data_IF_709038033935
#
_entry.id   IF_709038033935
#
_cell.length_a   1.000
_cell.length_b   1.000
_cell.length_c   1.000
_cell.angle_alpha   90.00
_cell.angle_beta   90.00
_cell.angle_gamma   90.00
#
_symmetry.space_group_name_H-M   'P 1'
#
loop_
_entity.id
_entity.type
_entity.pdbx_description
1 polymer ?
#
# COMPACT_ATOMS: atom_id res chain seq x y z
N UNK A 1 11.02 4.73 -36.40
CA UNK A 1 11.18 5.25 -34.65
C UNK A 1 11.41 4.06 -33.90
N UNK A 2 10.29 3.38 -33.55
CA UNK A 2 9.75 2.33 -32.84
C UNK A 2 11.40 1.08 -33.01
N UNK A 3 12.04 0.91 -34.71
CA UNK A 3 13.07 -0.21 -34.46
C UNK A 3 14.41 0.14 -33.63
N UNK A 4 14.66 2.07 -32.94
CA UNK A 4 15.82 2.19 -32.50
C UNK A 4 15.74 1.97 -31.10
N UNK A 5 14.30 1.59 -30.21
CA UNK A 5 13.67 1.56 -29.10
C UNK A 5 13.67 0.25 -28.91
N UNK A 6 13.06 -0.65 -29.70
CA UNK A 6 13.01 -2.60 -29.38
C UNK A 6 14.69 -2.83 -29.48
N UNK A 7 15.52 -2.21 -30.12
CA UNK A 7 17.06 -2.90 -30.46
C UNK A 7 17.38 -2.65 -28.66
N UNK A 8 17.06 -1.28 -28.23
CA UNK A 8 17.71 -0.94 -27.52
C UNK A 8 17.37 -1.93 -25.91
N UNK A 9 15.74 -1.99 -25.91
CA UNK A 9 15.38 -2.47 -24.75
C UNK A 9 15.83 -4.13 -24.73
N UNK A 10 15.83 -4.37 -26.03
CA UNK A 10 16.17 -5.76 -26.35
C UNK A 10 17.79 -5.95 -25.74
N UNK A 11 18.89 -5.10 -26.22
CA UNK A 11 20.24 -5.13 -25.56
C UNK A 11 20.26 -5.15 -23.64
N UNK A 12 18.67 -4.68 -23.89
CA UNK A 12 19.12 -3.89 -22.39
C UNK A 12 18.46 -5.50 -21.44
N UNK A 13 17.59 -5.69 -21.54
CA UNK A 13 17.27 -7.27 -21.46
C UNK A 13 18.17 -8.31 -21.80
N UNK A 14 19.01 -8.39 -22.31
CA UNK A 14 19.74 -9.85 -22.62
C UNK A 14 20.86 -9.25 -21.74
N UNK A 15 21.20 -8.62 -21.33
CA UNK A 15 22.63 -8.31 -20.26
C UNK A 15 22.07 -8.75 -18.87
N UNK A 16 20.45 -8.49 -19.08
CA UNK A 16 20.23 -9.34 -17.62
C UNK A 16 19.87 -10.80 -17.72
N UNK A 17 20.48 -11.64 -18.45
CA UNK A 17 20.39 -12.98 -18.95
C UNK A 17 21.42 -13.51 -18.11
N UNK A 18 21.29 -14.76 -17.87
CA UNK A 18 23.07 -15.25 -17.91
C UNK A 18 23.98 -15.22 -19.46
N UNK A 19 25.25 -14.74 -19.38
CA UNK A 19 26.07 -15.62 -20.26
C UNK A 19 25.74 -16.39 -21.39
N UNK A 20 25.21 -17.74 -20.77
CA UNK A 20 24.94 -18.56 -21.83
C UNK A 20 23.75 -18.88 -22.46
N UNK A 21 22.76 -17.65 -21.97
CA UNK A 21 21.67 -16.70 -22.53
C UNK A 21 21.57 -16.07 -23.95
N UNK A 22 22.70 -15.25 -23.74
CA UNK A 22 22.82 -14.16 -24.41
C UNK A 22 22.96 -14.06 -26.02
N UNK A 23 22.69 -13.40 -26.52
CA UNK A 23 23.02 -12.98 -28.64
C UNK A 23 21.89 -13.93 -28.89
N UNK A 24 21.10 -15.29 -28.30
CA UNK A 24 20.70 -16.06 -29.34
C UNK A 24 19.16 -14.67 -29.91
N UNK A 25 19.44 -14.76 -31.18
CA UNK A 25 18.04 -13.50 -31.43
C UNK A 25 17.23 -14.77 -32.39
N UNK A 26 16.04 -15.11 -31.47
CA UNK A 26 14.73 -15.56 -32.80
C UNK A 26 14.45 -17.09 -32.69
N UNK A 27 14.90 -17.65 -31.68
CA UNK A 27 14.66 -19.25 -31.69
C UNK A 27 14.15 -19.32 -30.46
N UNK A 28 12.90 -19.22 -29.76
CA UNK A 28 12.34 -19.48 -29.34
C UNK A 28 12.86 -19.81 -27.96
N UNK A 29 13.46 -18.72 -26.87
CA UNK A 29 13.76 -18.73 -25.38
C UNK A 29 12.73 -19.40 -24.62
N UNK A 30 12.59 -20.82 -25.11
CA UNK A 30 11.90 -21.56 -24.12
C UNK A 30 11.89 -21.46 -22.50
N UNK A 31 10.90 -21.42 -21.80
CA UNK A 31 10.79 -21.64 -20.21
C UNK A 31 11.39 -22.40 -19.81
N UNK A 32 11.85 -23.37 -20.60
CA UNK A 32 12.46 -24.77 -20.02
C UNK A 32 14.03 -24.74 -20.56
N UNK A 33 14.78 -23.39 -21.36
CA UNK A 33 15.80 -23.53 -21.78
C UNK A 33 16.61 -22.31 -20.10
N UNK A 34 15.63 -21.26 -19.86
CA UNK A 34 16.16 -20.82 -18.74
C UNK A 34 16.17 -21.43 -17.81
N UNK A 35 14.93 -22.22 -17.05
CA UNK A 35 14.89 -23.47 -16.05
C UNK A 35 16.28 -24.35 -15.92
N UNK A 36 16.65 -24.87 -17.16
CA UNK A 36 18.00 -25.78 -17.40
C UNK A 36 19.07 -24.79 -16.80
N UNK A 37 19.44 -23.66 -17.16
CA UNK A 37 20.20 -22.91 -16.92
C UNK A 37 20.69 -22.14 -15.77
N UNK A 38 19.16 -22.61 -14.87
CA UNK A 38 19.29 -21.99 -14.25
C UNK A 38 19.34 -23.20 -12.88
N UNK A 39 18.91 -23.92 -12.94
CA UNK A 39 19.22 -25.41 -12.57
C UNK A 39 20.60 -26.25 -12.31
N UNK A 40 21.32 -25.74 -13.82
CA UNK A 40 22.91 -26.02 -13.71
C UNK A 40 23.74 -25.04 -13.17
N UNK A 41 22.84 -24.40 -12.79
CA UNK A 41 24.12 -22.93 -11.93
C UNK A 41 23.94 -23.21 -10.31
N UNK A 42 22.58 -23.95 -9.60
CA UNK A 42 22.30 -23.86 -8.61
C UNK A 42 22.95 -25.06 -8.05
N UNK A 43 23.31 -26.14 -9.05
CA UNK A 43 24.07 -27.46 -8.72
C UNK A 43 25.85 -27.15 -8.66
N UNK A 44 25.77 -26.17 -9.58
CA UNK A 44 27.90 -25.92 -9.34
C UNK A 44 28.23 -25.19 -8.17
N UNK A 45 27.19 -24.25 -7.38
CA UNK A 45 27.04 -23.53 -6.60
C UNK A 45 27.23 -24.52 -5.72
N UNK A 46 26.23 -25.34 -5.55
CA UNK A 46 25.96 -26.11 -4.53
C UNK A 46 27.31 -26.89 -4.13
N UNK A 47 27.57 -27.78 -5.32
CA UNK A 47 29.07 -28.32 -5.54
C UNK A 47 30.73 -27.87 -5.31
N UNK A 48 30.27 -25.79 -5.49
CA UNK A 48 31.31 -25.07 -4.91
C UNK A 48 31.73 -24.91 -3.49
N UNK A 49 30.11 -24.87 -2.73
CA UNK A 49 29.75 -25.18 -1.37
C UNK A 49 29.66 -23.31 -1.20
N UNK A 50 29.51 -22.90 -2.26
CA UNK A 50 28.78 -21.33 -2.38
C UNK A 50 28.41 -20.95 -1.28
N UNK A 51 27.29 -22.11 -0.56
CA UNK A 51 25.54 -22.05 0.16
C UNK A 51 26.96 -22.39 1.40
N UNK A 52 27.87 -22.83 1.53
CA UNK A 52 28.74 -23.28 2.96
C UNK A 52 29.02 -21.68 3.83
N UNK A 53 29.24 -20.84 3.08
CA UNK A 53 29.70 -19.74 4.01
C UNK A 53 28.48 -18.44 3.61
N UNK A 54 27.20 -18.91 3.95
CA UNK A 54 25.93 -17.33 3.31
C UNK A 54 26.19 -16.71 4.70
N UNK A 55 26.45 -15.27 4.71
CA UNK A 55 26.21 -14.33 5.50
C UNK A 55 24.63 -14.52 6.35
N UNK A 56 25.11 -15.19 7.64
CA UNK A 56 23.25 -15.08 8.06
C UNK A 56 23.09 -16.73 7.98
N UNK A 57 24.16 -17.27 7.25
CA UNK A 57 23.44 -18.76 7.69
C UNK A 57 23.62 -19.56 8.94
N UNK A 58 22.26 -20.12 9.35
CA UNK A 58 21.93 -20.73 10.79
C UNK A 58 21.68 -19.53 11.83
N UNK A 59 21.29 -18.31 11.55
CA UNK A 59 20.92 -17.33 12.31
C UNK A 59 19.50 -16.66 12.38
N UNK A 60 18.68 -16.75 13.22
CA UNK A 60 17.65 -16.18 13.03
C UNK A 60 17.48 -15.12 11.58
N UNK A 61 16.37 -15.09 11.02
CA UNK A 61 16.44 -13.70 10.07
C UNK A 61 15.51 -12.65 10.71
N UNK A 62 16.61 -11.68 10.12
CA UNK A 62 16.70 -10.33 10.98
C UNK A 62 15.12 -9.39 10.50
N UNK A 63 14.05 -9.78 10.79
CA UNK A 63 12.65 -8.66 10.74
C UNK A 63 12.73 -7.37 10.51
N UNK A 64 13.83 -6.93 11.70
CA UNK A 64 14.09 -5.64 11.15
C UNK A 64 14.41 -4.69 10.07
N UNK A 65 15.05 -4.94 9.20
CA UNK A 65 15.53 -4.48 8.04
C UNK A 65 14.49 -4.99 6.62
N UNK A 66 13.94 -3.91 6.12
CA UNK A 66 13.63 -3.96 4.23
C UNK A 66 14.25 -3.34 3.34
N UNK A 67 14.86 -4.76 2.57
CA UNK A 67 15.73 -4.67 1.57
C UNK A 67 15.42 -3.90 0.67
N UNK A 68 13.67 -3.50 0.39
CA UNK A 68 13.43 -2.79 -0.25
C UNK A 68 12.54 -1.44 0.03
N UNK A 69 12.83 -0.85 1.28
CA UNK A 69 12.38 0.08 1.83
C UNK A 69 13.73 1.56 1.16
N UNK A 70 13.16 2.97 0.95
CA UNK A 70 14.13 3.55 0.52
C UNK A 70 15.28 3.75 2.10
N UNK A 71 16.60 3.63 2.20
CA UNK A 71 17.30 3.53 3.20
C UNK A 71 16.85 4.65 4.33
N UNK A 72 16.47 5.81 3.66
CA UNK A 72 16.16 7.01 5.10
C UNK A 72 15.15 6.69 5.65
N UNK A 73 13.77 6.19 4.91
CA UNK A 73 12.18 5.59 5.09
C UNK A 73 12.60 4.75 6.26
N UNK A 74 13.75 3.17 6.08
CA UNK A 74 13.93 2.26 6.48
C UNK A 74 14.54 2.80 8.25
N UNK A 75 15.75 3.44 8.22
CA UNK A 75 16.42 4.20 9.35
C UNK A 75 15.01 5.20 10.00
N UNK A 76 14.23 5.79 9.65
CA UNK A 76 12.96 6.28 10.33
C UNK A 76 12.30 5.08 11.10
N UNK A 77 11.75 4.46 10.22
CA UNK A 77 11.20 3.42 11.34
C UNK A 77 11.96 2.67 12.22
N UNK A 78 12.89 2.14 12.01
CA UNK A 78 13.84 1.89 12.57
C UNK A 78 13.97 2.01 14.02
N UNK A 79 13.93 3.81 14.29
CA UNK A 79 14.67 4.65 15.22
C UNK A 79 12.98 4.61 15.90
N UNK A 80 11.70 5.21 15.25
CA UNK A 80 10.66 4.98 16.18
C UNK A 80 10.33 3.53 16.48
N UNK A 81 9.99 2.33 15.94
CA UNK A 81 10.09 1.20 16.68
C UNK A 81 10.87 1.31 17.74
N UNK A 82 12.38 1.36 17.69
CA UNK A 82 13.47 0.91 18.83
C UNK A 82 12.84 1.85 20.31
N UNK A 83 12.34 3.01 20.11
CA UNK A 83 11.96 4.47 20.79
C UNK A 83 10.41 3.62 21.24
N UNK A 84 9.89 2.63 20.76
CA UNK A 84 8.34 2.27 20.83
C UNK A 84 7.15 3.17 20.43
N UNK A 85 7.83 4.61 19.69
CA UNK A 85 6.78 5.34 18.93
C UNK A 85 6.14 5.56 18.14
N UNK A 86 5.20 5.45 17.46
CA UNK A 86 4.27 5.25 15.85
C UNK A 86 5.06 7.27 15.35
N UNK A 87 4.65 6.47 14.23
CA UNK A 87 5.07 7.56 13.50
C UNK A 87 3.47 8.55 13.01
N UNK A 88 4.19 10.06 12.65
CA UNK A 88 2.94 10.94 13.18
C UNK A 88 2.06 10.36 12.53
N UNK A 89 2.05 9.94 11.17
CA UNK A 89 1.09 9.53 10.35
C UNK A 89 0.43 8.51 10.65
N UNK A 90 0.78 7.68 11.42
CA UNK A 90 -0.01 6.06 12.16
C UNK A 90 -1.05 6.57 13.39
N UNK A 91 -0.50 7.94 13.77
CA UNK A 91 -1.64 7.87 15.02
C UNK A 91 -2.71 9.27 14.19
N UNK A 92 -1.95 10.30 13.25
CA UNK A 92 -2.91 10.43 12.22
C UNK A 92 -3.94 9.86 11.54
N UNK A 93 -4.14 8.80 11.61
CA UNK A 93 -4.39 7.62 10.56
C UNK A 93 -5.93 7.40 11.63
N UNK A 94 -4.91 6.62 12.81
CA UNK A 94 -6.10 5.90 14.10
C UNK A 94 -6.52 7.18 13.90
N UNK A 95 -6.62 8.77 14.26
CA UNK A 95 -7.28 9.63 14.63
C UNK A 95 -8.82 9.71 13.74
N UNK A 96 -8.17 9.93 12.37
CA UNK A 96 -8.89 9.63 11.09
C UNK A 96 -10.09 8.68 11.55
N UNK A 97 -9.44 7.70 11.64
CA UNK A 97 -10.31 6.27 11.64
C UNK A 97 -11.62 6.52 13.06
N UNK A 98 -11.01 6.74 14.11
CA UNK A 98 -11.88 7.07 14.51
C UNK A 98 -13.12 8.42 14.80
N UNK A 99 -12.43 9.11 14.18
CA UNK A 99 -13.74 10.49 14.26
C UNK A 99 -14.32 10.35 13.12
N UNK A 100 -14.07 9.15 12.29
CA UNK A 100 -15.00 8.42 11.08
C UNK A 100 -15.62 8.04 11.33
N UNK A 101 -15.80 6.47 12.49
CA UNK A 101 -16.59 6.00 13.06
C UNK A 101 -17.71 6.35 13.88
N UNK A 102 -16.84 7.78 14.83
CA UNK A 102 -18.30 8.30 15.83
C UNK A 102 -19.00 9.03 14.66
N UNK A 103 -18.52 9.62 13.59
CA UNK A 103 -19.45 10.62 12.60
C UNK A 103 -20.37 9.92 12.31
N UNK A 104 -19.83 8.26 11.64
CA UNK A 104 -20.63 7.52 10.98
C UNK A 104 -21.96 7.36 12.05
N UNK A 105 -21.53 7.39 13.06
CA UNK A 105 -22.87 6.47 14.45
C UNK A 105 -23.74 7.80 14.69
N UNK A 106 -23.19 9.21 14.78
CA UNK A 106 -23.66 9.98 15.08
C UNK A 106 -24.65 10.60 13.61
N UNK A 107 -23.99 10.18 12.53
CA UNK A 107 -25.59 9.94 11.40
C UNK A 107 -26.49 9.16 11.21
N UNK A 108 -25.74 8.10 11.73
CA UNK A 108 -27.07 6.86 11.90
C UNK A 108 -28.26 7.12 12.57
N UNK A 109 -27.52 7.57 13.73
CA UNK A 109 -28.92 8.02 14.80
C UNK A 109 -29.76 9.38 14.57
N UNK A 110 -29.02 10.60 13.92
CA UNK A 110 -30.04 11.18 13.19
C UNK A 110 -30.80 10.90 11.87
N UNK A 111 -30.21 10.19 11.03
CA UNK A 111 -31.06 9.83 10.44
C UNK A 111 -32.10 8.40 11.25
N UNK A 112 -32.10 8.02 11.73
CA UNK A 112 -33.37 7.27 12.39
C UNK A 112 -34.04 7.90 13.48
N UNK A 113 -33.82 9.50 13.50
CA UNK A 113 -35.01 10.66 13.81
C UNK A 113 -35.07 11.51 13.10
N UNK A 114 -35.30 10.55 11.72
CA UNK A 114 -35.81 11.53 10.06
C UNK A 114 -37.34 10.66 10.12
N UNK A 115 -38.59 11.73 10.44
CA UNK A 115 -39.85 10.73 9.93
C UNK A 115 -40.60 11.65 11.31
N UNK A 116 -39.94 11.80 12.31
CA UNK A 116 -40.29 12.26 13.55
C UNK A 116 -40.86 13.74 13.34
N UNK A 117 -42.36 14.18 13.38
CA UNK A 117 -42.94 15.77 12.89
C UNK A 117 -42.03 17.03 12.78
N UNK A 118 -40.71 16.73 13.16
CA UNK A 118 -40.07 17.73 13.59
C UNK A 118 -38.90 17.54 12.58
N UNK A 119 -38.84 17.79 11.27
CA UNK A 119 -37.36 18.06 10.45
C UNK A 119 -36.58 19.13 10.47
N UNK A 120 -36.97 20.00 11.22
CA UNK A 120 -35.98 20.92 11.79
C UNK A 120 -34.18 20.37 12.79
N UNK A 121 -34.74 19.47 13.20
CA UNK A 121 -33.90 18.85 14.05
C UNK A 121 -32.77 17.86 13.51
N UNK A 122 -33.32 17.63 12.21
CA UNK A 122 -32.40 16.95 10.73
C UNK A 122 -31.35 17.96 10.18
N UNK A 123 -32.16 18.87 9.62
CA UNK A 123 -31.50 20.05 9.03
C UNK A 123 -30.40 20.52 10.16
N UNK A 124 -30.45 20.91 11.28
CA UNK A 124 -29.58 21.27 12.16
C UNK A 124 -28.37 20.54 12.33
N UNK A 125 -28.98 18.73 12.32
CA UNK A 125 -27.76 18.16 12.58
C UNK A 125 -27.22 17.58 10.72
N UNK A 126 -27.94 17.78 10.06
CA UNK A 126 -27.09 17.50 8.86
C UNK A 126 -25.84 18.92 8.56
N UNK A 127 -26.21 19.96 9.12
CA UNK A 127 -25.02 21.01 8.98
C UNK A 127 -24.24 20.73 9.87
N UNK A 128 -24.11 20.35 10.85
CA UNK A 128 -23.40 19.72 12.12
C UNK A 128 -22.22 19.47 11.62
N UNK A 129 -22.95 18.11 11.01
CA UNK A 129 -22.36 16.86 10.75
C UNK A 129 -21.83 16.74 9.03
N UNK A 130 -22.00 17.61 8.55
CA UNK A 130 -21.28 18.92 7.12
C UNK A 130 -19.98 18.97 7.45
N UNK A 131 -20.30 19.83 8.68
CA UNK A 131 -18.83 20.91 9.09
C UNK A 131 -17.69 19.71 9.74
N UNK A 132 -18.61 18.86 10.18
CA UNK A 132 -17.45 17.53 10.92
C UNK A 132 -17.23 16.75 9.69
N UNK A 133 -17.36 16.30 8.29
CA UNK A 133 -17.19 15.94 7.17
C UNK A 133 -15.70 16.67 6.36
N UNK A 134 -15.92 18.11 6.97
CA UNK A 134 -14.81 19.23 6.52
C UNK A 134 -13.48 19.06 7.50
N UNK A 135 -13.92 18.99 8.65
CA UNK A 135 -12.79 18.75 9.62
C UNK A 135 -11.90 16.91 9.45
N UNK A 136 -12.82 16.29 9.06
CA UNK A 136 -11.62 14.79 9.19
C UNK A 136 -11.13 14.86 7.59
N UNK A 137 -11.96 15.37 6.40
CA UNK A 137 -10.98 15.73 5.22
C UNK A 137 -9.80 16.60 5.33
N UNK A 138 -9.96 17.48 5.70
CA UNK A 138 -8.51 18.07 6.44
C UNK A 138 -7.55 17.61 7.13
N UNK A 139 -7.93 16.68 7.86
CA UNK A 139 -7.08 15.62 8.84
C UNK A 139 -6.33 14.39 8.02
N UNK A 140 -7.92 13.88 6.60
CA UNK A 140 -6.87 13.60 5.32
C UNK A 140 -6.10 13.86 4.69
N UNK A 141 -6.17 15.32 3.88
CA UNK A 141 -5.63 16.04 3.75
C UNK A 141 -4.28 15.84 4.11
N UNK A 142 -3.75 16.43 5.68
CA UNK A 142 -2.43 16.05 6.29
C UNK A 142 -2.22 15.10 6.45
N UNK A 143 -2.31 14.39 6.46
CA UNK A 143 -2.35 12.46 6.22
C UNK A 143 -1.37 12.22 5.02
N UNK A 144 -2.32 13.01 3.90
CA UNK A 144 -1.92 12.35 2.63
C UNK A 144 -0.40 13.16 2.27
N UNK A 145 -0.19 14.30 2.21
CA UNK A 145 1.02 15.03 2.94
C UNK A 145 1.84 14.27 3.38
N UNK A 146 2.15 13.57 4.40
CA UNK A 146 2.96 13.14 5.20
C UNK A 146 3.18 11.47 5.33
N UNK A 147 1.98 10.87 4.97
CA UNK A 147 2.50 9.15 4.29
C UNK A 147 3.09 9.20 3.21
N UNK A 148 3.55 8.05 3.31
CA UNK A 148 4.69 6.97 1.79
C UNK A 148 3.91 6.85 0.68
N UNK A 149 3.94 7.15 -0.50
CA UNK A 149 3.15 7.08 -1.67
C UNK A 149 2.38 5.28 -1.81
N UNK A 150 1.71 5.47 -2.20
CA UNK A 150 0.30 4.40 -2.18
C UNK A 150 -0.36 4.13 -0.62
N UNK A 151 -0.10 4.95 0.37
CA UNK A 151 -0.80 4.64 1.34
C UNK A 151 -2.00 5.88 1.82
N UNK A 152 -2.05 6.58 0.61
CA UNK A 152 -2.89 8.10 0.71
C UNK A 152 -4.53 7.23 0.70
N UNK A 153 -5.20 8.08 1.22
CA UNK A 153 -6.67 7.74 1.37
C UNK A 153 -7.66 8.81 1.17
N UNK A 154 -8.63 8.35 0.69
CA UNK A 154 -9.52 9.66 -0.08
C UNK A 154 -10.84 10.25 1.30
N UNK A 155 -10.83 11.19 1.21
CA UNK A 155 -11.41 12.13 2.08
C UNK A 155 -13.30 11.35 1.55
N UNK A 156 -14.32 11.70 3.06
CA UNK A 156 -15.35 11.64 3.12
C UNK A 156 -16.37 12.73 1.94
N UNK A 157 -17.13 11.96 1.65
CA UNK A 157 -18.14 12.60 0.42
C UNK A 157 -19.39 12.42 1.40
N UNK A 158 -20.41 13.45 1.66
CA UNK A 158 -21.99 13.10 2.05
C UNK A 158 -22.21 12.86 1.48
N UNK A 159 -22.60 12.37 0.03
CA UNK A 159 -23.52 11.97 -1.01
C UNK A 159 -23.21 10.18 -1.08
N UNK A 160 -21.74 10.21 -1.09
CA UNK A 160 -21.78 8.59 -0.95
C UNK A 160 -22.26 8.26 0.07
N UNK A 161 -22.08 8.39 1.72
CA UNK A 161 -22.19 8.30 2.95
C UNK A 161 -23.88 7.94 2.79
N UNK A 162 -24.60 9.12 2.27
CA UNK A 162 -26.28 8.87 2.29
C UNK A 162 -26.37 7.84 1.31
N UNK A 163 -26.24 6.90 0.62
CA UNK A 163 -26.19 6.30 -0.30
C UNK A 163 -26.30 4.94 0.68
N UNK A 164 -24.96 4.80 0.66
CA UNK A 164 -24.89 3.63 1.86
C UNK A 164 -25.63 3.82 2.67
N UNK A 165 -25.80 4.45 3.29
CA UNK A 165 -27.04 4.69 4.83
C UNK A 165 -28.10 3.76 4.39
N UNK A 166 -28.66 4.53 2.79
CA UNK A 166 -29.83 3.79 2.29
C UNK A 166 -29.46 2.29 1.87
N UNK A 167 -28.87 1.97 1.18
CA UNK A 167 -28.80 0.30 0.78
C UNK A 167 -28.67 -0.43 2.14
N UNK A 168 -28.02 -0.10 3.78
CA UNK A 168 -28.05 -0.75 4.66
C UNK A 168 -29.79 -0.51 5.58
N UNK A 169 -30.55 0.77 4.95
CA UNK A 169 -31.60 0.43 5.34
C UNK A 169 -32.90 -0.77 4.10
N UNK A 170 -32.80 -0.81 3.09
CA UNK A 170 -33.30 -1.78 2.31
C UNK A 170 -32.86 -2.68 2.19
N UNK A 171 -31.78 -3.29 2.66
CA UNK A 171 -31.37 -4.85 2.97
C UNK A 171 -31.63 -5.34 4.38
N UNK A 172 -32.02 -4.32 4.56
CA UNK A 172 -32.72 -5.36 6.59
C UNK A 172 -34.34 -5.58 6.81
#
# INVERSE_FOLDING_TARGET
MNDRLSGVIDVVNDRKLPPELRGQRDAVRSETDIINVVEQRIWHSMEEGQFENLPGKGKPLDLNTNPHADPAEDTLYRILSKNKCAPEWVELNKEIRTKVAEWRSALKKAWMHRGSVDDSKWIEASGSLKLQIHDINNKVFRYNLIVPFGRQILGLKWEKEMDRLKEESTGS
#
